data_IF_353062766926
#
_entry.id   IF_353062766926
#
_cell.length_a   1.000
_cell.length_b   1.000
_cell.length_c   1.000
_cell.angle_alpha   90.00
_cell.angle_beta   90.00
_cell.angle_gamma   90.00
#
_symmetry.space_group_name_H-M   'P 1'
#
loop_
_entity.id
_entity.type
_entity.pdbx_description
1 polymer ?
#
# COMPACT_ATOMS: atom_id res chain seq x y z
N UNK A 1 47.45 8.64 24.77
CA UNK A 1 45.91 7.95 24.80
C UNK A 1 46.80 6.82 24.81
N UNK A 2 45.90 5.85 25.56
CA UNK A 2 46.38 4.13 25.53
C UNK A 2 46.15 3.34 24.32
N UNK A 3 47.01 2.72 23.69
CA UNK A 3 46.96 2.13 22.35
C UNK A 3 46.25 0.91 22.24
N UNK A 4 45.66 0.18 23.39
CA UNK A 4 43.91 0.15 23.52
C UNK A 4 42.92 0.35 22.80
N UNK A 5 43.35 1.57 23.34
CA UNK A 5 42.09 2.57 22.96
C UNK A 5 41.49 2.94 22.10
N UNK A 6 42.74 3.50 20.95
CA UNK A 6 42.95 3.66 19.37
C UNK A 6 42.62 1.86 19.06
N UNK A 7 43.07 0.79 19.02
CA UNK A 7 42.79 -0.11 18.66
C UNK A 7 41.11 -0.42 18.96
N UNK A 8 40.51 -0.41 19.92
CA UNK A 8 39.16 -0.61 19.80
C UNK A 8 38.12 0.59 19.24
N UNK A 9 38.29 1.93 19.23
CA UNK A 9 37.86 2.89 18.41
C UNK A 9 37.74 2.82 17.07
N UNK A 10 39.17 2.02 16.18
CA UNK A 10 39.28 1.26 14.79
C UNK A 10 38.39 -0.08 14.71
N UNK A 11 38.13 -0.84 15.81
CA UNK A 11 37.50 -1.81 15.43
C UNK A 11 35.82 -2.05 15.44
N UNK A 12 35.38 -0.74 16.21
CA UNK A 12 34.21 0.36 16.31
C UNK A 12 33.81 0.89 15.01
N UNK A 13 34.60 1.24 14.82
CA UNK A 13 34.30 2.21 13.25
C UNK A 13 34.63 1.39 11.90
N UNK A 14 35.28 0.20 11.92
CA UNK A 14 35.00 -0.94 10.91
C UNK A 14 33.98 -1.49 11.10
N UNK A 15 33.18 -2.41 11.81
CA UNK A 15 32.10 -2.84 12.45
C UNK A 15 30.66 -2.11 11.83
N UNK A 16 31.09 -0.25 11.72
CA UNK A 16 29.69 0.46 10.94
C UNK A 16 29.84 0.42 9.84
N UNK A 17 30.66 -0.01 9.28
CA UNK A 17 30.89 0.45 7.55
C UNK A 17 30.71 -0.31 6.83
N UNK A 18 30.38 -1.87 7.65
CA UNK A 18 29.51 -3.28 6.92
C UNK A 18 28.10 -3.23 7.28
N UNK A 19 27.38 -1.89 6.76
CA UNK A 19 26.23 -2.02 6.66
C UNK A 19 25.90 -2.61 5.04
N UNK A 20 25.58 -4.19 5.15
CA UNK A 20 25.46 -4.74 4.10
C UNK A 20 24.06 -3.72 2.87
N UNK A 21 24.73 -3.57 2.03
CA UNK A 21 23.86 -2.97 0.39
C UNK A 21 22.45 -3.97 0.53
N UNK A 22 21.57 -3.85 0.56
CA UNK A 22 20.58 -4.36 0.07
C UNK A 22 20.06 -3.77 -1.52
N UNK A 23 20.59 -4.81 -2.20
CA UNK A 23 20.30 -4.74 -3.32
C UNK A 23 19.30 -4.90 -4.03
N UNK A 24 17.72 -4.65 -3.46
CA UNK A 24 16.85 -4.28 -4.39
C UNK A 24 16.63 -4.60 -5.95
N UNK A 25 16.05 -5.55 -6.49
CA UNK A 25 15.84 -5.76 -7.88
C UNK A 25 15.09 -4.70 -8.16
N UNK A 26 13.39 -4.38 -8.18
CA UNK A 26 13.22 -3.48 -9.03
C UNK A 26 12.60 -2.44 -7.61
N UNK A 27 13.01 -0.99 -7.88
CA UNK A 27 12.27 0.09 -7.21
C UNK A 27 10.83 0.39 -8.39
N UNK A 28 9.73 0.49 -7.81
CA UNK A 28 8.81 0.89 -8.64
C UNK A 28 8.07 2.78 -7.89
N UNK A 29 8.25 3.65 -8.33
CA UNK A 29 8.47 5.09 -8.41
C UNK A 29 7.43 5.61 -7.19
N UNK A 30 5.62 4.76 -7.20
CA UNK A 30 5.38 5.30 -6.09
C UNK A 30 4.66 3.69 -5.56
N UNK A 31 3.86 3.93 -4.82
CA UNK A 31 2.82 2.98 -3.92
C UNK A 31 1.53 2.80 -4.05
N UNK A 32 1.19 3.72 -5.50
CA UNK A 32 -0.04 3.52 -5.71
C UNK A 32 0.00 4.62 -7.09
N UNK A 33 -1.41 4.57 -7.88
CA UNK A 33 -1.34 5.68 -9.10
C UNK A 33 -2.66 5.80 -8.96
N UNK A 34 -2.39 7.38 -9.12
CA UNK A 34 -4.55 8.40 -9.48
C UNK A 34 -4.24 8.57 -10.66
N UNK A 35 -5.72 8.04 -11.26
CA UNK A 35 -5.68 7.77 -13.00
C UNK A 35 -7.26 9.18 -12.83
N UNK A 36 -6.95 10.05 -13.14
CA UNK A 36 -7.89 11.05 -13.20
C UNK A 36 -8.79 10.91 -14.17
N UNK A 37 -10.20 10.99 -14.07
CA UNK A 37 -10.82 10.94 -15.70
C UNK A 37 -10.47 11.59 -16.46
N UNK A 38 -9.93 13.17 -16.22
CA UNK A 38 -9.62 14.34 -16.71
C UNK A 38 -8.37 13.37 -18.41
N UNK A 39 -7.62 12.51 -17.99
CA UNK A 39 -6.56 12.18 -18.28
C UNK A 39 -6.49 11.13 -19.54
N UNK A 40 -5.79 11.15 -20.52
CA UNK A 40 -5.62 10.10 -21.76
C UNK A 40 -4.89 8.67 -20.90
N UNK A 41 -3.89 8.92 -20.27
CA UNK A 41 -3.00 7.98 -19.59
C UNK A 41 -2.47 8.52 -18.41
N UNK A 42 -2.33 7.18 -17.08
CA UNK A 42 -1.50 7.86 -16.12
C UNK A 42 0.31 6.77 -16.31
N UNK A 43 0.81 7.28 -15.47
CA UNK A 43 1.67 6.75 -15.88
C UNK A 43 2.84 6.37 -14.62
N UNK A 44 3.58 5.50 -14.71
CA UNK A 44 4.78 5.10 -12.76
C UNK A 44 5.93 4.49 -13.50
N UNK A 45 7.12 4.78 -12.78
CA UNK A 45 8.69 4.79 -13.29
C UNK A 45 8.93 3.42 -12.67
N UNK A 46 9.53 2.53 -12.79
CA UNK A 46 10.20 1.36 -12.85
C UNK A 46 11.66 1.06 -12.74
N UNK A 47 12.80 0.79 -11.78
CA UNK A 47 14.04 1.36 -11.99
C UNK A 47 14.51 -0.02 -11.38
N UNK A 48 15.70 -0.38 -12.26
CA UNK A 48 16.20 -1.82 -11.61
C UNK A 48 17.18 -1.12 -10.86
N UNK A 49 17.89 -1.53 -9.75
CA UNK A 49 18.68 -1.06 -8.65
C UNK A 49 19.45 -2.53 -8.46
N UNK A 50 18.83 -3.38 -8.91
CA UNK A 50 20.03 -4.53 -9.04
C UNK A 50 21.14 -4.51 -9.69
N UNK A 51 22.22 -5.47 -9.54
CA UNK A 51 23.35 -5.34 -10.43
C UNK A 51 23.40 -5.90 -11.95
N UNK A 52 21.95 -6.68 -11.67
CA UNK A 52 21.61 -7.92 -12.93
C UNK A 52 20.63 -7.25 -14.02
N UNK A 53 20.66 -8.02 -15.08
CA UNK A 53 19.37 -7.38 -16.33
C UNK A 53 18.20 -8.12 -15.88
N UNK A 54 17.14 -7.52 -15.27
CA UNK A 54 15.64 -8.22 -15.42
C UNK A 54 14.78 -8.14 -16.73
N UNK A 55 13.87 -9.03 -16.67
CA UNK A 55 12.33 -8.61 -17.19
C UNK A 55 11.44 -8.19 -16.19
N UNK A 56 10.64 -7.26 -16.36
CA UNK A 56 9.51 -7.08 -16.21
C UNK A 56 8.26 -7.32 -16.68
N UNK A 57 7.29 -8.22 -15.94
CA UNK A 57 6.30 -8.34 -16.48
C UNK A 57 4.79 -7.32 -15.63
N UNK A 58 4.36 -6.52 -16.68
CA UNK A 58 3.23 -5.46 -16.16
C UNK A 58 1.75 -6.02 -16.67
N UNK A 59 0.71 -5.75 -16.01
CA UNK A 59 -0.72 -6.28 -16.04
C UNK A 59 -1.40 -5.58 -15.19
N UNK A 60 -3.07 -5.44 -15.58
CA UNK A 60 -3.78 -4.45 -14.82
C UNK A 60 -4.72 -5.77 -14.07
N UNK A 61 -5.06 -5.90 -12.69
CA UNK A 61 -5.93 -6.80 -12.30
C UNK A 61 -7.11 -6.10 -11.48
N UNK A 62 -8.01 -6.71 -11.55
CA UNK A 62 -9.33 -6.96 -11.12
C UNK A 62 -9.34 -7.17 -9.30
N UNK A 63 -10.36 -6.16 -8.79
CA UNK A 63 -10.40 -6.60 -7.22
C UNK A 63 -10.74 -7.94 -6.67
N UNK A 64 -10.34 -8.31 -6.21
CA UNK A 64 -11.39 -9.84 -5.58
C UNK A 64 -12.38 -9.72 -5.48
N UNK A 65 -13.31 -10.99 -6.04
CA UNK A 65 -14.31 -10.86 -6.37
C UNK A 65 -15.08 -10.39 -7.48
N UNK A 66 -14.40 -9.31 -8.34
CA UNK A 66 -14.60 -9.14 -9.98
C UNK A 66 -14.12 -9.72 -10.70
N UNK A 67 -14.80 -9.56 -11.89
CA UNK A 67 -14.21 -10.51 -13.21
C UNK A 67 -13.22 -9.46 -13.65
N UNK A 68 -11.88 -10.50 -14.14
CA UNK A 68 -10.63 -9.86 -15.34
C UNK A 68 -10.79 -9.25 -16.09
N UNK A 69 -12.32 -9.88 -16.82
CA UNK A 69 -12.88 -9.28 -18.26
C UNK A 69 -13.26 -7.74 -18.23
N UNK A 70 -13.83 -7.67 -17.04
CA UNK A 70 -14.55 -6.34 -16.86
C UNK A 70 -13.54 -5.42 -16.30
N UNK A 71 -12.49 -5.40 -16.55
CA UNK A 71 -11.19 -4.59 -15.95
C UNK A 71 -11.44 -3.71 -17.39
N UNK A 72 -11.31 -2.41 -17.59
CA UNK A 72 -11.38 -1.35 -18.67
C UNK A 72 -9.79 -0.67 -18.72
N UNK A 73 -8.80 -1.44 -18.18
CA UNK A 73 -7.52 -0.84 -18.15
C UNK A 73 -6.70 -1.47 -19.03
N UNK A 74 -5.46 -0.97 -19.84
CA UNK A 74 -4.64 -1.66 -20.22
C UNK A 74 -2.91 -0.73 -19.43
N UNK A 75 -2.06 -1.48 -19.37
CA UNK A 75 -1.09 -1.23 -19.45
C UNK A 75 0.37 -1.25 -20.30
N UNK A 76 1.48 -0.37 -20.96
CA UNK A 76 2.05 -0.57 -21.90
C UNK A 76 3.75 -0.11 -21.14
N UNK A 77 5.00 -0.67 -21.66
CA UNK A 77 5.23 -2.51 -22.34
C UNK A 77 4.53 -3.41 -21.13
N UNK A 78 4.13 -4.19 -21.40
CA UNK A 78 3.47 -5.56 -20.45
C UNK A 78 4.56 -6.47 -20.38
N UNK A 79 5.41 -6.22 -21.13
CA UNK A 79 6.68 -6.94 -21.23
C UNK A 79 8.25 -6.15 -21.68
N UNK A 80 9.34 -5.84 -20.38
CA UNK A 80 10.44 -5.27 -20.96
C UNK A 80 11.34 -5.33 -20.08
N UNK A 81 12.55 -5.36 -20.65
CA UNK A 81 13.80 -5.72 -19.99
C UNK A 81 14.36 -4.18 -19.84
N UNK A 82 14.70 -4.46 -18.50
CA UNK A 82 15.41 -3.16 -17.78
C UNK A 82 16.79 -3.59 -17.14
N UNK A 83 17.51 -2.92 -17.98
CA UNK A 83 18.70 -2.82 -17.21
C UNK A 83 19.53 -2.61 -16.27
N UNK A 84 20.60 -2.86 -16.05
CA UNK A 84 21.40 -2.38 -14.71
C UNK A 84 21.07 -1.21 -14.62
N UNK A 85 20.11 -0.03 -13.35
CA UNK A 85 20.46 1.07 -13.46
C UNK A 85 19.53 2.05 -14.59
N UNK A 86 18.88 1.00 -15.47
CA UNK A 86 18.09 1.59 -16.14
C UNK A 86 16.65 1.81 -15.60
N UNK A 87 15.34 2.83 -15.97
CA UNK A 87 14.40 2.88 -15.71
C UNK A 87 13.59 2.37 -16.84
N UNK A 88 12.24 2.11 -16.80
CA UNK A 88 11.31 2.19 -17.48
C UNK A 88 9.94 2.36 -17.58
N UNK A 89 9.48 3.37 -18.01
CA UNK A 89 8.13 3.91 -18.14
C UNK A 89 6.85 3.38 -18.20
N UNK A 90 6.30 2.89 -16.97
CA UNK A 90 4.99 1.74 -17.99
C UNK A 90 3.87 3.04 -17.80
N UNK A 91 3.21 3.39 -19.04
CA UNK A 91 1.97 3.94 -19.48
C UNK A 91 0.20 2.81 -18.99
N UNK A 92 -0.56 3.73 -18.88
CA UNK A 92 -1.39 3.17 -18.17
C UNK A 92 -2.65 3.85 -19.05
N UNK A 93 -3.53 3.01 -19.83
CA UNK A 93 -4.49 3.45 -20.52
C UNK A 93 -6.28 2.93 -19.84
N UNK A 94 -7.26 4.40 -19.94
CA UNK A 94 -8.48 3.89 -19.98
C UNK A 94 -9.19 3.51 -20.76
N UNK A 95 -10.00 2.59 -21.03
CA UNK A 95 -10.92 2.44 -22.11
C UNK A 95 -11.94 3.10 -22.34
N UNK A 96 -12.36 4.18 -21.35
CA UNK A 96 -13.22 5.54 -21.74
C UNK A 96 -14.73 4.83 -21.23
N UNK A 97 -15.53 3.76 -20.66
CA UNK A 97 -16.24 2.85 -20.52
C UNK A 97 -16.44 1.88 -19.16
N UNK A 98 -17.30 1.45 -18.53
CA UNK A 98 -17.16 0.35 -17.55
C UNK A 98 -16.74 0.60 -16.20
N UNK A 99 -16.88 1.78 -15.97
CA UNK A 99 -16.65 2.75 -14.09
C UNK A 99 -17.75 3.35 -14.25
N UNK A 100 -17.77 3.46 -12.78
CA UNK A 100 -18.81 4.24 -12.43
C UNK A 100 -17.83 5.51 -12.03
N UNK A 101 -19.36 6.46 -12.30
CA UNK A 101 -18.82 8.13 -12.31
C UNK A 101 -19.32 8.81 -11.18
N UNK A 102 -20.33 7.73 -10.03
CA UNK A 102 -20.40 8.91 -9.04
C UNK A 102 -19.83 8.82 -7.55
N UNK A 103 -18.28 7.76 -7.79
CA UNK A 103 -17.46 7.53 -6.90
C UNK A 103 -15.90 7.20 -7.50
N UNK A 104 -15.24 6.93 -6.84
CA UNK A 104 -13.80 6.47 -7.25
C UNK A 104 -14.02 4.70 -7.45
N UNK A 105 -13.03 4.32 -8.31
CA UNK A 105 -12.89 3.05 -8.51
C UNK A 105 -11.50 2.65 -8.36
N UNK A 106 -11.22 1.22 -7.60
CA UNK A 106 -10.05 0.68 -7.71
C UNK A 106 -9.81 -0.81 -8.49
N UNK A 107 -8.37 -0.72 -8.96
CA UNK A 107 -8.25 -1.89 -9.74
C UNK A 107 -6.51 -1.65 -9.29
N UNK A 108 -5.94 -2.70 -9.76
CA UNK A 108 -4.43 -3.55 -9.18
C UNK A 108 -3.41 -3.55 -10.40
N UNK A 109 -2.43 -2.55 -10.54
CA UNK A 109 -0.98 -2.71 -11.34
C UNK A 109 -0.65 -3.70 -10.45
N UNK A 110 -0.01 -4.70 -11.24
CA UNK A 110 0.81 -5.64 -10.93
C UNK A 110 1.84 -5.67 -11.77
N UNK A 111 3.28 -5.35 -11.27
CA UNK A 111 4.40 -5.54 -11.40
C UNK A 111 5.61 -7.11 -11.19
N UNK A 112 5.52 -7.85 -11.71
CA UNK A 112 6.50 -8.77 -11.50
C UNK A 112 7.77 -8.49 -12.18
N UNK A 113 9.24 -8.55 -11.77
CA UNK A 113 10.40 -8.83 -11.75
C UNK A 113 10.71 -10.49 -12.30
N UNK A 114 11.18 -10.68 -13.16
CA UNK A 114 11.63 -12.27 -13.58
C UNK A 114 13.28 -11.85 -13.90
N UNK A 115 13.76 -12.47 -13.04
CA UNK A 115 15.65 -12.39 -12.67
C UNK A 115 16.07 -12.94 -13.57
N UNK A 116 17.12 -13.52 -14.20
CA UNK A 116 17.91 -14.49 -15.00
C UNK A 116 18.10 -15.48 -14.39
N UNK A 117 18.12 -16.57 -15.00
CA UNK A 117 18.54 -17.82 -14.25
C UNK A 117 19.69 -18.05 -13.93
N UNK A 118 20.20 -18.53 -12.87
CA UNK A 118 21.57 -18.58 -12.10
C UNK A 118 22.28 -20.00 -12.59
N UNK A 119 23.50 -19.57 -12.73
CA UNK A 119 24.29 -20.55 -13.42
C UNK A 119 24.91 -21.47 -12.07
N UNK A 120 24.23 -21.02 -10.83
CA UNK A 120 24.72 -22.02 -10.11
C UNK A 120 23.94 -23.04 -9.46
N UNK A 121 24.92 -24.09 -9.29
CA UNK A 121 24.44 -25.71 -9.15
C UNK A 121 23.72 -25.62 -7.83
N UNK A 122 22.47 -26.23 -7.58
CA UNK A 122 21.58 -25.53 -6.10
C UNK A 122 21.23 -24.30 -5.32
N UNK A 123 20.78 -23.20 -6.56
CA UNK A 123 20.48 -21.99 -6.17
C UNK A 123 18.69 -22.26 -6.09
N UNK A 124 18.20 -20.81 -4.89
CA UNK A 124 17.05 -20.78 -5.17
C UNK A 124 16.77 -19.33 -5.94
N UNK A 125 15.56 -19.48 -6.30
CA UNK A 125 15.79 -18.06 -6.60
C UNK A 125 14.28 -17.29 -7.08
N UNK A 126 14.25 -16.11 -6.19
CA UNK A 126 12.76 -15.75 -5.71
C UNK A 126 12.67 -14.49 -6.71
N UNK A 127 11.51 -14.51 -6.83
CA UNK A 127 10.95 -13.38 -7.54
C UNK A 127 9.45 -12.60 -7.69
N UNK A 128 9.76 -11.82 -6.93
CA UNK A 128 8.99 -10.15 -6.33
C UNK A 128 7.59 -9.98 -7.32
N UNK A 129 6.61 -9.84 -6.65
CA UNK A 129 5.27 -9.54 -7.50
C UNK A 129 4.80 -8.26 -6.95
N UNK A 130 4.98 -6.74 -7.33
CA UNK A 130 4.49 -5.98 -6.49
C UNK A 130 3.09 -5.61 -6.80
N UNK A 131 1.93 -5.54 -6.08
CA UNK A 131 0.65 -5.24 -6.19
C UNK A 131 0.19 -3.77 -5.95
N UNK A 132 0.07 -2.81 -6.59
CA UNK A 132 -0.05 -1.30 -6.46
C UNK A 132 -1.54 -0.84 -6.63
N UNK A 133 -2.11 -0.22 -6.09
CA UNK A 133 -3.65 0.42 -5.99
C UNK A 133 -3.84 1.20 -7.12
N UNK A 134 -4.20 1.24 -8.11
CA UNK A 134 -4.33 2.25 -9.23
C UNK A 134 -6.21 2.64 -8.80
N UNK A 135 -6.27 4.11 -8.84
CA UNK A 135 -7.63 4.44 -8.50
C UNK A 135 -7.85 5.43 -9.66
N UNK A 136 -9.17 5.10 -10.31
CA UNK A 136 -9.77 5.63 -10.80
C UNK A 136 -10.58 6.98 -10.31
N UNK A 137 -10.27 8.72 -11.26
CA UNK A 137 -11.35 9.42 -10.05
C UNK A 137 -12.21 9.60 -11.36
N UNK A 138 -13.17 9.58 -11.45
CA UNK A 138 -14.34 10.70 -12.09
C UNK A 138 -14.01 12.01 -11.55
N UNK A 139 -14.35 12.94 -12.88
CA UNK A 139 -14.60 14.50 -12.13
C UNK A 139 -15.73 14.95 -11.25
N UNK A 140 -15.47 15.81 -10.39
CA UNK A 140 -16.74 16.45 -9.96
C UNK A 140 -17.58 15.30 -8.99
N UNK A 141 -16.12 14.59 -8.47
CA UNK A 141 -16.64 14.20 -7.19
C UNK A 141 -16.84 15.09 -5.75
N UNK A 142 -17.75 14.86 -4.96
CA UNK A 142 -18.04 15.85 -3.80
C UNK A 142 -17.07 15.53 -2.63
N UNK A 143 -16.01 16.65 -2.12
CA UNK A 143 -14.89 16.22 -1.25
C UNK A 143 -13.48 16.39 -1.78
N UNK A 144 -12.63 15.51 -1.60
CA UNK A 144 -11.64 15.04 -1.56
C UNK A 144 -10.94 14.00 -1.00
N UNK A 145 -9.37 13.16 -1.09
CA UNK A 145 -9.30 11.65 -0.51
C UNK A 145 -8.46 12.24 0.73
N UNK A 146 -8.29 13.12 1.10
CA UNK A 146 -7.13 13.71 2.08
C UNK A 146 -8.53 13.73 3.13
N UNK A 147 -9.79 14.75 2.82
CA UNK A 147 -10.82 14.58 3.88
C UNK A 147 -11.55 13.40 4.03
N UNK A 148 -11.61 12.71 3.32
CA UNK A 148 -12.79 11.54 3.13
C UNK A 148 -11.48 10.66 4.10
N UNK A 149 -10.29 10.61 4.43
CA UNK A 149 -9.83 9.86 5.62
C UNK A 149 -10.21 10.55 7.19
N UNK A 150 -10.36 11.73 6.95
CA UNK A 150 -10.71 12.68 7.89
C UNK A 150 -11.82 12.39 8.82
N UNK A 151 -13.32 11.94 7.26
CA UNK A 151 -14.52 11.92 7.80
C UNK A 151 -14.95 10.60 8.06
N UNK A 152 -13.70 9.51 7.84
CA UNK A 152 -14.22 8.02 8.48
C UNK A 152 -14.72 8.01 10.33
N UNK A 153 -16.39 7.46 10.14
CA UNK A 153 -16.94 7.21 11.54
C UNK A 153 -16.72 5.80 12.12
N UNK A 154 -16.41 6.09 12.91
CA UNK A 154 -15.71 4.59 13.72
C UNK A 154 -17.27 4.29 14.81
N UNK A 155 -17.55 2.96 14.99
CA UNK A 155 -18.29 2.14 15.89
C UNK A 155 -18.00 1.00 16.58
N UNK A 156 -17.57 1.12 17.59
CA UNK A 156 -17.36 0.13 18.19
C UNK A 156 -18.72 -1.19 18.31
N UNK A 157 -18.02 -2.49 17.59
CA UNK A 157 -19.21 -3.52 17.48
C UNK A 157 -18.66 -4.51 18.21
N UNK A 158 -19.28 -5.89 18.43
CA UNK A 158 -18.93 -7.25 18.92
C UNK A 158 -18.98 -8.13 17.21
N UNK A 159 -18.03 -8.63 17.17
CA UNK A 159 -17.93 -10.04 16.08
C UNK A 159 -18.22 -11.31 16.64
N UNK A 160 -19.70 -11.65 17.50
CA UNK A 160 -19.77 -12.45 18.23
C UNK A 160 -19.40 -12.36 19.23
N UNK A 161 -18.24 -12.83 20.26
CA UNK A 161 -17.48 -12.29 21.69
C UNK A 161 -16.26 -11.62 21.20
N UNK A 162 -15.74 -11.41 20.04
CA UNK A 162 -14.50 -11.00 19.63
C UNK A 162 -14.86 -9.06 19.53
N UNK A 163 -14.25 -8.37 20.52
CA UNK A 163 -14.36 -6.84 19.81
C UNK A 163 -13.98 -6.48 18.37
N UNK A 164 -14.91 -5.86 17.83
CA UNK A 164 -14.48 -5.14 16.57
C UNK A 164 -14.78 -4.04 16.15
N UNK A 165 -14.14 -2.85 15.46
CA UNK A 165 -14.09 -1.74 15.32
C UNK A 165 -14.81 -1.70 13.71
N UNK A 166 -15.85 -0.84 13.73
CA UNK A 166 -16.24 -0.70 12.20
C UNK A 166 -15.75 0.86 12.05
N UNK A 167 -15.16 0.84 10.35
CA UNK A 167 -14.86 2.09 9.90
C UNK A 167 -16.38 2.12 8.54
N UNK A 168 -17.05 3.26 8.86
CA UNK A 168 -18.23 3.64 7.89
C UNK A 168 -17.16 4.70 7.13
N UNK A 169 -17.35 4.59 5.76
CA UNK A 169 -16.96 5.65 4.82
C UNK A 169 -17.99 6.73 3.85
N UNK A 170 -18.80 7.40 4.24
CA UNK A 170 -19.84 8.20 3.09
C UNK A 170 -19.39 8.28 2.29
N UNK A 171 -17.78 8.80 2.05
CA UNK A 171 -17.36 9.76 0.69
C UNK A 171 -17.01 8.77 -0.36
N UNK A 172 -17.20 9.65 -1.63
CA UNK A 172 -17.04 9.25 -2.73
C UNK A 172 -15.32 8.51 -3.02
N UNK A 173 -14.76 9.09 -2.12
CA UNK A 173 -13.02 8.26 -2.10
C UNK A 173 -12.58 6.76 -1.30
N UNK A 174 -11.56 6.38 -1.73
CA UNK A 174 -11.21 5.19 -1.04
C UNK A 174 -10.33 5.58 0.40
N UNK A 175 -10.77 5.30 1.51
CA UNK A 175 -9.60 5.09 2.70
C UNK A 175 -8.42 4.38 2.76
N UNK A 176 -7.25 4.22 2.42
CA UNK A 176 -6.52 3.05 2.61
C UNK A 176 -5.58 3.28 4.08
N UNK A 177 -6.19 2.72 5.01
CA UNK A 177 -5.51 2.57 5.95
C UNK A 177 -4.30 1.32 6.20
N UNK A 178 -2.86 2.45 6.69
CA UNK A 178 -2.03 1.50 6.88
C UNK A 178 -2.15 0.64 8.01
N UNK A 179 -2.38 1.74 9.24
CA UNK A 179 -2.75 1.07 10.57
C UNK A 179 -3.75 1.60 10.80
N UNK A 180 -4.72 0.83 12.06
CA UNK A 180 -5.50 1.53 12.74
C UNK A 180 -5.28 0.59 14.62
N UNK A 181 -5.44 1.29 15.41
CA UNK A 181 -5.01 0.85 16.56
C UNK A 181 -6.03 1.34 17.51
N UNK A 182 -6.58 0.63 19.17
CA UNK A 182 -7.34 1.07 19.98
C UNK A 182 -6.35 1.47 21.07
N UNK A 183 -6.47 2.73 21.75
CA UNK A 183 -6.33 2.67 23.15
C UNK A 183 -6.66 2.81 24.30
N UNK A 184 -7.35 2.03 24.68
CA UNK A 184 -7.90 1.55 26.18
C UNK A 184 -7.20 1.08 27.53
N UNK A 185 -7.69 1.56 28.51
CA UNK A 185 -6.93 1.28 29.59
C UNK A 185 -5.28 1.51 29.77
N UNK A 186 -4.65 2.43 29.23
CA UNK A 186 -3.33 2.64 29.05
C UNK A 186 -2.85 1.46 28.00
N UNK A 187 -3.65 0.46 27.70
CA UNK A 187 -2.84 -0.16 26.58
C UNK A 187 -3.16 0.02 25.21
N UNK A 188 -2.25 -0.58 24.29
CA UNK A 188 -2.68 -0.33 22.89
C UNK A 188 -2.66 -1.97 21.80
N UNK A 189 -3.81 -1.73 21.39
CA UNK A 189 -4.21 -3.26 21.00
C UNK A 189 -4.04 -2.64 18.84
N UNK A 190 -3.46 -4.02 18.27
CA UNK A 190 -3.52 -4.19 17.19
C UNK A 190 -5.15 -4.08 16.32
N UNK A 191 -5.52 -2.87 15.34
CA UNK A 191 -6.57 -3.74 14.55
C UNK A 191 -6.17 -4.28 13.33
N UNK A 192 -6.78 -4.92 12.65
CA UNK A 192 -6.40 -5.69 11.33
C UNK A 192 -7.14 -4.36 10.21
N UNK A 193 -5.98 -3.61 10.15
CA UNK A 193 -6.20 -2.56 8.71
C UNK A 193 -6.53 -2.79 7.07
N UNK A 194 -7.60 -2.27 6.70
CA UNK A 194 -8.02 -2.55 5.17
C UNK A 194 -8.31 -1.21 4.35
N UNK A 195 -8.02 -1.43 3.12
CA UNK A 195 -9.36 -0.17 2.38
C UNK A 195 -10.17 -0.26 3.26
N UNK A 196 -11.36 0.95 3.19
CA UNK A 196 -12.48 1.09 3.06
C UNK A 196 -12.81 1.53 1.84
N UNK A 197 -14.35 1.21 1.11
CA UNK A 197 -14.65 1.70 -0.12
C UNK A 197 -15.47 2.66 0.21
N UNK A 198 -15.47 3.73 -1.17
CA UNK A 198 -16.52 5.01 -1.13
C UNK A 198 -18.31 3.97 -0.50
N UNK A 199 -18.83 4.51 0.16
CA UNK A 199 -19.49 4.39 0.96
C UNK A 199 -19.93 2.92 1.14
N UNK A 200 -18.79 2.33 1.38
CA UNK A 200 -18.35 1.06 2.34
C UNK A 200 -18.44 1.52 3.79
N UNK A 201 -18.44 -0.17 4.13
CA UNK A 201 -18.71 -0.05 5.61
C UNK A 201 -17.74 -1.15 6.24
N UNK A 202 -16.86 -1.51 6.53
CA UNK A 202 -15.50 -2.09 7.09
C UNK A 202 -15.48 -2.71 8.60
N UNK A 203 -15.89 -4.14 8.72
CA UNK A 203 -15.28 -4.61 9.72
C UNK A 203 -14.01 -5.00 10.01
N UNK A 204 -13.48 -4.46 11.04
CA UNK A 204 -11.67 -4.53 11.31
C UNK A 204 -11.78 -5.30 12.89
N UNK A 205 -11.08 -6.82 13.04
CA UNK A 205 -11.12 -7.43 14.30
C UNK A 205 -9.81 -6.74 15.11
N UNK A 206 -10.37 -6.48 16.61
CA UNK A 206 -9.22 -5.96 17.52
C UNK A 206 -8.76 -7.23 18.44
N UNK A 207 -7.14 -7.27 17.99
CA UNK A 207 -6.24 -8.05 18.79
C UNK A 207 -6.20 -8.10 20.38
N UNK A 208 -6.62 -8.89 20.99
CA UNK A 208 -6.16 -9.09 22.44
C UNK A 208 -7.30 -8.41 23.56
N UNK A 209 -7.93 -7.40 22.56
CA UNK A 209 -9.08 -6.33 24.06
C UNK A 209 -9.87 -7.11 24.04
N UNK A 210 -10.07 -7.28 25.38
CA UNK A 210 -10.88 -7.90 26.47
C UNK A 210 -12.42 -7.78 25.74
N UNK A 211 -13.28 -8.66 25.92
CA UNK A 211 -14.19 -8.92 25.38
C UNK A 211 -15.81 -8.51 25.96
N UNK A 212 -15.77 -7.87 27.02
CA UNK A 212 -16.31 -7.21 28.12
C UNK A 212 -15.67 -5.61 28.38
N UNK A 213 -15.00 -5.57 27.72
CA UNK A 213 -14.45 -3.71 27.56
C UNK A 213 -15.68 -3.00 27.35
N UNK A 214 -15.48 -2.01 28.02
CA UNK A 214 -16.53 -1.31 28.43
C UNK A 214 -16.09 0.10 28.73
N UNK A 215 -16.30 1.83 27.96
CA UNK A 215 -15.36 2.48 28.51
C UNK A 215 -15.16 3.81 27.25
N UNK A 216 -14.49 4.13 27.34
CA UNK A 216 -14.22 5.54 26.25
C UNK A 216 -12.28 5.08 26.14
N UNK A 217 -12.45 4.56 24.95
CA UNK A 217 -11.43 4.60 24.04
C UNK A 217 -10.96 5.08 22.56
N UNK A 218 -9.40 5.66 23.02
CA UNK A 218 -9.19 6.08 21.38
C UNK A 218 -8.43 5.59 20.25
N UNK A 219 -9.73 5.62 19.59
CA UNK A 219 -9.44 4.65 17.81
C UNK A 219 -8.18 6.14 17.34
N UNK A 220 -7.05 5.39 16.97
CA UNK A 220 -6.17 5.92 16.36
C UNK A 220 -5.75 5.09 14.69
N UNK A 221 -5.10 6.11 13.68
CA UNK A 221 -5.61 5.54 12.65
C UNK A 221 -4.65 6.38 11.76
N UNK A 222 -4.01 5.56 11.05
CA UNK A 222 -2.67 6.00 9.97
C UNK A 222 -3.62 6.09 8.26
N UNK A 223 -3.53 7.09 7.74
CA UNK A 223 -3.92 6.64 6.13
C UNK A 223 -3.13 6.98 5.11
N UNK A 224 -2.63 6.50 4.20
CA UNK A 224 -2.02 6.68 3.02
C UNK A 224 -3.18 7.27 2.34
N UNK A 225 -2.17 8.72 1.62
CA UNK A 225 -2.78 9.78 0.61
C UNK A 225 -2.55 9.41 -0.57
N UNK A 226 -2.91 10.49 -1.71
CA UNK A 226 -2.42 10.21 -2.94
C UNK A 226 -1.28 9.86 -3.11
N UNK A 227 -0.27 10.70 -2.49
CA UNK A 227 1.19 11.05 -2.62
C UNK A 227 2.00 9.54 -1.95
N UNK A 228 1.21 8.62 -1.25
CA UNK A 228 1.93 7.55 -0.53
C UNK A 228 2.34 8.10 0.88
N UNK A 229 1.74 9.17 1.54
CA UNK A 229 2.56 9.41 2.75
C UNK A 229 1.19 9.07 3.75
N UNK A 230 2.00 8.86 5.19
CA UNK A 230 1.04 8.86 6.17
C UNK A 230 0.87 10.03 6.69
N UNK A 231 -1.11 9.61 7.04
CA UNK A 231 -1.52 10.49 7.99
C UNK A 231 -1.92 10.20 9.19
N UNK A 232 -1.76 10.88 10.15
CA UNK A 232 -2.10 10.12 11.19
C UNK A 232 -3.36 11.05 12.12
N UNK A 233 -4.16 10.41 12.28
CA UNK A 233 -5.92 10.87 12.59
C UNK A 233 -6.38 9.72 14.05
N UNK A 234 -7.20 10.90 14.61
CA UNK A 234 -7.82 9.86 16.18
C UNK A 234 -8.82 10.61 16.83
N UNK A 235 -9.76 9.66 17.13
CA UNK A 235 -11.20 10.40 17.52
C UNK A 235 -11.15 8.94 18.90
N UNK A 236 -12.20 9.94 19.59
CA UNK A 236 -12.74 9.29 21.40
C UNK A 236 -13.82 8.51 20.55
N UNK A 237 -13.75 7.24 20.87
CA UNK A 237 -14.99 6.00 20.97
C UNK A 237 -15.80 5.53 22.23
N UNK A 238 -17.11 5.43 22.71
CA UNK A 238 -17.70 4.77 23.57
C UNK A 238 -17.53 3.12 23.27
N UNK A 239 -17.19 2.36 23.85
CA UNK A 239 -17.06 1.04 23.83
C UNK A 239 -18.29 0.28 24.38
#
# INVERSE_FOLDING_TARGET
MKPGLILRLCMLLTLSMSSGICLAGIQVGGTRIIFPASDREASIQVSNLGAEDIMIQAWIEAEPGHQQADVPFAVTPSLARLGHRKQQTLRIFYQGKGLVQDRESVVWLSIQEIPQVSDANNSLQVAFRQRLKLFYRPQGLPGNAEESAKQLQWAALKAGNVPALQAINDTAFHVSLAQVRVLANHQEYAVESAMVGPHDTRKMIIKGLPSDFSGVAQVRWESINDYGALEKHSVSLQF
#
